data_IF_446932948734
#
_entry.id   IF_446932948734
#
_cell.length_a   1.000
_cell.length_b   1.000
_cell.length_c   1.000
_cell.angle_alpha   90.00
_cell.angle_beta   90.00
_cell.angle_gamma   90.00
#
_symmetry.space_group_name_H-M   'P 1'
#
loop_
_entity.id
_entity.type
_entity.pdbx_description
1 polymer ?
#
# COMPACT_ATOMS: atom_id res chain seq x y z
N UNK A 1 16.64 -4.33 -1.43
CA UNK A 1 17.28 -3.23 -1.12
C UNK A 1 17.65 -2.40 -0.38
N UNK A 2 18.49 -3.08 0.24
CA UNK A 2 19.93 -2.83 0.77
C UNK A 2 21.25 -3.45 -0.04
N UNK A 3 20.86 -5.01 -1.00
CA UNK A 3 22.54 -4.97 -1.46
C UNK A 3 22.45 -4.38 -2.79
N UNK A 4 21.62 -3.28 -3.70
CA UNK A 4 21.50 -2.54 -4.54
C UNK A 4 20.77 -0.85 -4.48
N UNK A 5 21.42 -0.42 -3.11
CA UNK A 5 21.52 0.39 -2.66
C UNK A 5 21.83 2.12 -3.32
N UNK A 6 22.87 1.89 -3.99
CA UNK A 6 23.54 2.72 -4.44
C UNK A 6 23.07 2.67 -6.03
N UNK A 7 22.16 1.17 -6.37
CA UNK A 7 21.56 1.58 -7.75
C UNK A 7 20.38 2.29 -7.89
N UNK A 8 19.73 1.58 -7.14
CA UNK A 8 18.02 2.17 -6.71
C UNK A 8 18.01 3.50 -6.09
N UNK A 9 18.54 4.35 -5.30
CA UNK A 9 18.67 5.44 -4.86
C UNK A 9 18.49 6.47 -5.91
N UNK A 10 19.40 6.24 -6.81
CA UNK A 10 19.57 7.19 -8.01
C UNK A 10 18.62 7.39 -9.62
N UNK A 11 17.71 5.81 -9.56
CA UNK A 11 16.22 6.01 -10.09
C UNK A 11 15.60 7.03 -9.74
N UNK A 12 15.00 7.51 -10.63
CA UNK A 12 13.94 8.78 -10.41
C UNK A 12 12.38 8.52 -11.07
N UNK A 13 12.57 7.56 -11.85
CA UNK A 13 11.18 7.02 -12.82
C UNK A 13 11.38 5.87 -13.05
N UNK A 14 10.01 5.44 -13.71
CA UNK A 14 9.83 3.84 -14.61
C UNK A 14 10.58 4.71 -16.26
N UNK A 15 10.75 3.99 -17.18
CA UNK A 15 10.97 3.55 -17.83
C UNK A 15 10.15 2.59 -19.15
N UNK A 16 9.31 3.02 -19.81
CA UNK A 16 8.96 2.30 -20.54
C UNK A 16 9.91 1.20 -21.31
N UNK A 17 9.18 -0.23 -21.03
CA UNK A 17 9.62 -1.12 -21.80
C UNK A 17 9.40 -1.66 -23.13
N UNK A 18 10.37 -2.10 -24.03
CA UNK A 18 9.44 -2.53 -25.35
C UNK A 18 8.83 -4.08 -25.07
N UNK A 19 7.36 -3.98 -25.89
CA UNK A 19 6.92 -5.28 -25.35
C UNK A 19 7.07 -6.15 -27.18
N UNK A 20 7.42 -7.54 -26.47
CA UNK A 20 7.64 -8.23 -27.71
C UNK A 20 6.43 -8.99 -27.87
N UNK A 21 6.19 -9.64 -28.87
CA UNK A 21 5.07 -10.13 -29.18
C UNK A 21 3.80 -9.14 -29.09
N UNK A 22 2.31 -9.95 -29.49
CA UNK A 22 0.98 -9.56 -29.31
C UNK A 22 0.29 -9.25 -28.10
N UNK A 23 0.01 -8.22 -27.60
CA UNK A 23 -0.63 -8.20 -26.30
C UNK A 23 -1.83 -9.35 -26.42
N UNK A 24 -2.08 -10.16 -25.97
CA UNK A 24 -3.10 -11.43 -25.96
C UNK A 24 -3.68 -10.87 -24.94
N UNK A 25 -4.97 -9.86 -24.85
CA UNK A 25 -5.71 -9.51 -23.55
C UNK A 25 -6.58 -10.92 -23.33
N UNK A 26 -6.16 -11.09 -22.37
CA UNK A 26 -6.70 -11.78 -21.46
C UNK A 26 -7.53 -11.26 -20.32
N UNK A 27 -9.22 -11.29 -20.15
CA UNK A 27 -9.58 -11.13 -19.35
C UNK A 27 -9.78 -11.96 -18.41
N UNK A 28 -8.90 -11.52 -16.84
CA UNK A 28 -9.02 -12.16 -15.62
C UNK A 28 -10.28 -12.44 -15.27
N UNK A 29 -10.48 -14.11 -14.89
CA UNK A 29 -11.17 -14.62 -14.76
C UNK A 29 -11.87 -13.81 -13.74
N UNK A 30 -13.42 -13.59 -13.14
CA UNK A 30 -14.36 -12.36 -12.15
C UNK A 30 -14.35 -13.54 -10.82
N UNK A 31 -13.66 -13.40 -10.06
CA UNK A 31 -13.90 -14.17 -8.44
C UNK A 31 -14.23 -12.70 -7.57
N UNK A 32 -15.35 -13.26 -6.51
CA UNK A 32 -15.95 -12.21 -5.62
C UNK A 32 -14.41 -12.02 -4.40
N UNK A 33 -14.92 -11.11 -4.05
CA UNK A 33 -13.89 -10.44 -2.53
C UNK A 33 -15.10 -9.95 -1.58
N UNK A 34 -14.60 -10.84 -0.87
CA UNK A 34 -15.21 -10.50 0.61
C UNK A 34 -14.78 -9.40 1.83
N UNK A 35 -15.27 -7.96 1.04
CA UNK A 35 -15.18 -7.12 1.37
C UNK A 35 -15.33 -6.58 2.91
N UNK A 36 -16.11 -6.93 3.46
CA UNK A 36 -16.51 -6.89 4.86
C UNK A 36 -15.48 -8.06 5.54
N UNK A 37 -15.40 -8.77 5.61
CA UNK A 37 -14.24 -10.25 6.31
C UNK A 37 -13.09 -9.15 6.31
N UNK A 38 -12.59 -8.51 5.14
CA UNK A 38 -10.92 -7.44 4.81
C UNK A 38 -11.14 -6.30 5.34
N UNK A 39 -12.23 -5.41 5.76
CA UNK A 39 -12.27 -4.69 6.69
C UNK A 39 -12.28 -4.69 8.58
N UNK A 40 -13.40 -6.07 8.57
CA UNK A 40 -12.86 -6.98 10.00
C UNK A 40 -11.53 -7.14 9.91
N UNK A 41 -10.87 -7.54 9.51
CA UNK A 41 -9.24 -8.35 9.58
C UNK A 41 -8.48 -7.18 10.32
N UNK A 42 -8.78 -6.02 9.05
CA UNK A 42 -8.31 -4.41 9.65
C UNK A 42 -8.48 -4.42 10.76
N UNK A 43 -9.57 -4.43 11.43
CA UNK A 43 -10.20 -4.11 12.48
C UNK A 43 -9.71 -4.59 14.20
N UNK A 44 -9.72 -5.90 13.35
CA UNK A 44 -8.60 -7.03 14.74
C UNK A 44 -7.29 -6.63 14.39
N UNK A 45 -6.83 -6.28 13.63
CA UNK A 45 -5.36 -6.10 13.22
C UNK A 45 -4.81 -4.93 13.80
N UNK A 46 -5.54 -3.84 13.75
CA UNK A 46 -5.63 -2.51 14.93
C UNK A 46 -5.79 -2.81 16.18
N UNK A 47 -6.52 -3.58 16.42
CA UNK A 47 -6.85 -3.69 18.16
C UNK A 47 -5.20 -4.82 18.26
N UNK A 48 -4.59 -5.54 17.43
CA UNK A 48 -3.55 -6.25 18.31
C UNK A 48 -2.23 -5.39 18.03
N UNK A 49 -1.80 -4.80 16.85
CA UNK A 49 -0.99 -4.04 16.20
C UNK A 49 -1.06 -2.26 16.13
N UNK A 50 -2.18 -1.74 16.87
CA UNK A 50 -2.19 -0.03 16.71
C UNK A 50 -1.04 0.78 17.30
N UNK A 51 -0.48 -0.21 18.88
CA UNK A 51 0.73 0.36 19.17
C UNK A 51 1.63 -0.01 18.81
N UNK A 52 1.94 -0.97 18.10
CA UNK A 52 3.32 -1.00 17.20
C UNK A 52 2.89 0.13 15.86
N UNK A 53 2.37 0.24 15.34
CA UNK A 53 2.09 0.99 14.47
C UNK A 53 2.48 2.45 14.67
N UNK A 54 1.46 2.93 15.77
CA UNK A 54 1.87 4.19 16.48
C UNK A 54 3.36 4.80 16.66
N UNK A 55 4.12 3.85 17.46
CA UNK A 55 5.49 4.17 17.20
C UNK A 55 6.29 4.37 16.18
N UNK A 56 5.79 4.27 14.83
CA UNK A 56 6.56 4.91 13.79
C UNK A 56 5.83 5.15 12.51
N UNK A 57 4.56 5.17 12.62
CA UNK A 57 3.73 5.55 11.44
C UNK A 57 3.47 7.26 11.65
N UNK A 58 3.66 8.27 10.81
CA UNK A 58 3.45 9.30 11.11
C UNK A 58 2.06 10.15 11.87
N UNK A 59 2.53 10.88 12.49
CA UNK A 59 1.04 11.53 13.28
C UNK A 59 0.10 11.65 12.42
N UNK A 60 0.19 12.45 11.15
CA UNK A 60 -0.88 12.44 9.81
C UNK A 60 -1.56 11.11 9.46
N UNK A 61 -0.97 10.29 9.48
CA UNK A 61 -1.11 8.80 8.48
C UNK A 61 -2.06 8.16 10.11
N UNK A 62 -1.58 8.07 11.18
CA UNK A 62 -2.31 7.91 12.19
C UNK A 62 -3.59 7.89 12.02
N UNK A 63 -3.83 9.38 12.36
CA UNK A 63 -5.27 9.80 12.44
C UNK A 63 -6.07 9.27 11.41
N UNK A 64 -5.02 9.62 9.78
CA UNK A 64 -6.00 8.29 8.74
C UNK A 64 -6.43 7.23 9.23
N UNK A 65 -5.40 6.05 9.76
CA UNK A 65 -6.16 4.60 10.43
C UNK A 65 -6.73 4.48 11.67
N UNK A 66 -6.66 5.61 12.30
CA UNK A 66 -8.00 5.69 13.16
C UNK A 66 -9.10 5.98 12.94
N UNK A 67 -9.22 6.68 11.53
CA UNK A 67 -10.83 7.20 11.21
C UNK A 67 -10.95 6.07 10.02
N UNK A 68 -10.27 5.21 9.96
CA UNK A 68 -10.42 4.32 8.98
C UNK A 68 -11.32 3.17 10.08
N UNK A 69 -11.00 2.55 11.36
CA UNK A 69 -11.08 1.77 12.40
C UNK A 69 -12.73 2.43 12.61
N UNK A 70 -13.03 3.07 13.10
CA UNK A 70 -14.12 3.94 13.09
C UNK A 70 -15.07 3.92 11.92
N UNK A 71 -14.75 3.72 10.81
CA UNK A 71 -15.98 3.84 9.27
C UNK A 71 -16.97 2.40 9.82
N UNK A 72 -17.84 3.38 10.01
CA UNK A 72 -19.12 1.69 9.61
C UNK A 72 -19.81 1.81 8.53
N UNK A 73 -19.35 2.29 7.54
CA UNK A 73 -19.36 2.85 6.00
C UNK A 73 -18.65 1.79 5.17
N UNK A 74 -19.29 0.93 4.28
CA UNK A 74 -18.35 -0.33 3.73
C UNK A 74 -18.06 0.83 2.65
N UNK A 75 -19.35 1.14 1.88
CA UNK A 75 -19.08 1.88 0.59
C UNK A 75 -17.96 3.50 0.09
N UNK A 76 -18.25 4.03 1.70
CA UNK A 76 -17.30 4.95 2.11
C UNK A 76 -15.91 4.68 2.70
N UNK A 77 -15.76 3.26 2.62
CA UNK A 77 -14.00 2.62 3.01
C UNK A 77 -13.03 3.05 2.33
N UNK A 78 -12.28 4.29 2.07
CA UNK A 78 -11.35 4.85 1.52
C UNK A 78 -10.16 4.86 2.21
N UNK A 79 -9.07 4.85 1.60
CA UNK A 79 -7.42 4.49 2.64
C UNK A 79 -6.61 5.12 1.35
N UNK A 80 -6.74 6.64 1.55
CA UNK A 80 -5.59 6.84 0.44
C UNK A 80 -4.57 6.54 -0.04
N UNK A 81 -4.15 6.62 -1.09
CA UNK A 81 -3.04 6.30 -1.66
C UNK A 81 -1.84 6.80 -1.16
N UNK A 82 -1.57 8.16 -0.76
CA UNK A 82 -0.38 8.65 -0.34
C UNK A 82 0.19 8.45 0.97
N UNK A 83 -0.90 7.89 2.03
CA UNK A 83 -0.75 7.44 3.32
C UNK A 83 -0.50 6.17 3.03
N UNK A 84 -1.15 5.18 2.39
CA UNK A 84 -0.40 4.56 2.16
C UNK A 84 1.06 3.93 1.95
N UNK A 85 1.17 4.90 0.57
CA UNK A 85 2.48 4.74 0.22
C UNK A 85 3.43 5.41 1.35
N UNK A 86 3.18 6.37 1.90
CA UNK A 86 4.11 6.64 3.53
C UNK A 86 4.51 5.42 4.59
N UNK A 87 2.90 4.69 4.67
CA UNK A 87 2.93 3.70 5.53
C UNK A 87 4.18 2.56 5.33
N UNK A 88 4.43 2.42 3.50
CA UNK A 88 4.90 1.36 3.25
C UNK A 88 6.35 1.79 2.92
N UNK A 89 6.72 2.94 3.34
CA UNK A 89 8.30 3.90 3.07
C UNK A 89 8.05 3.48 4.33
N UNK A 90 7.27 3.69 5.80
CA UNK A 90 8.04 3.70 7.03
C UNK A 90 8.37 2.40 7.02
N UNK A 91 7.89 1.24 7.12
CA UNK A 91 8.19 0.07 7.04
C UNK A 91 8.81 -0.57 6.51
N UNK A 92 9.41 0.11 5.32
CA UNK A 92 10.71 -0.16 4.71
C UNK A 92 11.85 0.54 5.40
N UNK A 93 11.94 1.31 5.95
CA UNK A 93 12.85 1.89 6.86
C UNK A 93 12.78 1.16 8.74
N UNK A 94 12.00 0.78 8.85
CA UNK A 94 11.83 0.25 10.09
C UNK A 94 12.60 -1.36 9.84
N UNK A 95 12.37 -2.23 8.82
CA UNK A 95 12.83 -3.05 8.17
C UNK A 95 14.42 -3.07 8.01
N UNK A 96 14.72 -2.29 7.46
CA UNK A 96 16.06 -1.99 7.12
C UNK A 96 16.83 -1.37 8.89
N UNK A 97 15.99 -0.49 10.06
CA UNK A 97 16.70 -0.39 10.95
C UNK A 97 16.68 -1.50 11.84
N UNK A 98 16.02 -2.69 12.27
CA UNK A 98 15.71 -3.67 12.96
C UNK A 98 15.85 -5.14 12.50
N UNK A 99 17.33 -5.71 11.54
CA UNK A 99 17.64 -6.66 11.46
C UNK A 99 16.95 -8.07 11.94
N UNK A 100 16.87 -8.14 13.14
CA UNK A 100 16.81 -9.32 14.01
C UNK A 100 15.23 -9.19 14.44
N UNK A 101 14.12 -7.99 13.93
CA UNK A 101 12.97 -8.23 14.33
C UNK A 101 12.44 -8.01 13.44
N UNK A 102 12.90 -7.56 11.99
CA UNK A 102 12.21 -7.17 10.87
C UNK A 102 10.79 -7.96 10.47
N UNK A 103 10.83 -8.77 10.05
CA UNK A 103 9.83 -9.95 9.68
C UNK A 103 8.38 -9.95 10.70
N UNK A 104 8.77 -10.13 11.80
CA UNK A 104 7.45 -9.78 12.95
C UNK A 104 7.12 -8.49 12.95
N UNK A 105 7.90 -7.38 12.36
CA UNK A 105 7.22 -5.69 11.86
C UNK A 105 6.50 -5.86 10.78
N UNK A 106 6.79 -6.67 10.09
CA UNK A 106 6.47 -6.91 8.58
C UNK A 106 4.90 -7.43 8.94
N UNK A 107 5.08 -8.72 9.33
CA UNK A 107 3.55 -9.27 9.66
C UNK A 107 2.31 -8.24 9.68
N UNK A 108 2.88 -7.51 11.20
CA UNK A 108 1.86 -6.87 11.39
C UNK A 108 1.82 -5.51 10.36
N UNK A 109 1.94 -5.22 8.88
CA UNK A 109 1.16 -4.85 7.58
C UNK A 109 0.48 -5.76 7.60
N UNK A 110 -0.06 -6.71 7.41
CA UNK A 110 -0.75 -7.93 6.93
C UNK A 110 -2.14 -6.87 6.92
N UNK A 111 -2.76 -6.22 7.87
CA UNK A 111 -4.06 -6.09 8.44
C UNK A 111 -4.14 -4.59 7.74
N UNK A 112 -3.23 -4.05 7.28
CA UNK A 112 -3.20 -2.30 6.75
C UNK A 112 -3.28 -2.65 5.30
N UNK A 113 -2.54 -3.77 4.69
CA UNK A 113 -2.83 -4.13 3.07
C UNK A 113 -4.21 -4.59 3.42
N UNK A 114 -4.97 -5.23 4.04
CA UNK A 114 -6.38 -5.93 4.27
C UNK A 114 -7.19 -4.25 4.04
N UNK A 115 -6.85 -3.44 4.96
CA UNK A 115 -7.54 -2.35 4.44
C UNK A 115 -7.44 -1.33 3.23
N UNK A 116 -6.19 -1.75 2.84
CA UNK A 116 -5.87 -1.03 1.24
C UNK A 116 -6.86 -2.06 0.03
N UNK A 117 -6.75 -3.50 0.35
CA UNK A 117 -7.18 -4.04 -0.43
C UNK A 117 -9.09 -3.63 -0.80
N UNK A 118 -9.55 -3.92 0.49
CA UNK A 118 -10.92 -3.04 0.98
C UNK A 118 -11.45 -1.64 0.25
N UNK A 119 -10.58 -0.43 0.61
CA UNK A 119 -10.29 0.72 -0.12
C UNK A 119 -10.62 0.45 -1.81
N UNK A 120 -9.75 -0.41 -2.30
CA UNK A 120 -9.71 -0.65 -3.70
C UNK A 120 -10.41 -1.52 -4.43
N UNK A 121 -11.30 -2.23 -3.85
CA UNK A 121 -12.95 -2.26 -4.04
C UNK A 121 -13.72 -1.35 -4.35
N UNK A 122 -14.18 -0.29 -3.61
CA UNK A 122 -14.62 0.70 -3.55
C UNK A 122 -13.99 2.00 -4.74
N UNK A 123 -12.72 1.88 -4.91
CA UNK A 123 -11.88 2.57 -6.01
C UNK A 123 -12.21 1.80 -7.63
N UNK A 124 -12.54 0.82 -8.03
CA UNK A 124 -12.49 -0.05 -8.77
C UNK A 124 -13.69 -0.35 -9.28
N UNK A 125 -14.76 -0.34 -8.44
CA UNK A 125 -16.26 -0.77 -8.69
C UNK A 125 -17.10 -0.12 -9.78
N UNK A 126 -16.88 0.76 -10.20
CA UNK A 126 -17.88 1.31 -11.85
C UNK A 126 -16.56 1.41 -12.49
N UNK A 127 -15.24 1.06 -12.82
CA UNK A 127 -14.37 0.82 -13.62
C UNK A 127 -14.44 -0.15 -14.61
N UNK A 128 -14.49 0.28 -15.93
CA UNK A 128 -13.90 -0.48 -17.05
C UNK A 128 -12.39 -0.87 -16.68
N UNK A 129 -12.05 -2.20 -17.84
CA UNK A 129 -10.74 -2.46 -17.77
C UNK A 129 -9.15 -1.34 -17.97
N UNK A 130 -9.78 -0.61 -18.79
CA UNK A 130 -8.86 0.54 -19.31
C UNK A 130 -8.53 1.27 -18.04
N UNK A 131 -9.61 1.67 -17.67
CA UNK A 131 -9.91 2.69 -16.18
C UNK A 131 -9.28 1.90 -15.32
N UNK A 132 -8.99 0.66 -14.97
CA UNK A 132 -8.29 0.06 -13.89
C UNK A 132 -7.29 0.04 -13.97
N UNK A 133 -6.67 -0.46 -15.37
CA UNK A 133 -5.35 -0.04 -15.54
C UNK A 133 -4.65 1.30 -15.53
N UNK A 134 -5.25 2.64 -16.12
CA UNK A 134 -5.29 4.38 -15.73
C UNK A 134 -5.35 3.70 -13.91
N UNK A 135 -5.86 3.57 -13.01
CA UNK A 135 -6.09 3.37 -11.56
C UNK A 135 -4.89 2.84 -11.19
N UNK A 136 -4.04 1.83 -11.62
CA UNK A 136 -3.12 1.38 -11.45
C UNK A 136 -1.63 2.28 -11.84
N UNK A 137 -1.59 2.38 -13.00
CA UNK A 137 -0.72 3.36 -13.28
C UNK A 137 -0.79 4.33 -12.14
N UNK A 138 -1.76 4.86 -12.11
CA UNK A 138 -1.64 6.60 -11.08
C UNK A 138 -1.26 5.70 -9.58
N UNK A 139 -1.28 5.02 -9.02
CA UNK A 139 -0.86 4.48 -7.81
C UNK A 139 0.80 4.08 -8.23
N UNK A 140 1.41 3.49 -9.28
CA UNK A 140 2.61 3.13 -9.20
C UNK A 140 3.29 4.48 -8.98
N UNK A 141 2.51 5.75 -10.04
CA UNK A 141 3.09 6.89 -9.57
C UNK A 141 3.31 7.59 -8.70
N UNK A 142 2.44 7.12 -7.99
CA UNK A 142 2.32 8.07 -6.61
C UNK A 142 3.64 7.50 -5.49
N UNK A 143 3.95 6.05 -5.85
CA UNK A 143 5.96 5.52 -5.09
C UNK A 143 6.28 6.46 -5.85
N UNK A 144 6.83 6.44 -7.27
CA UNK A 144 7.78 7.12 -7.68
C UNK A 144 7.83 9.13 -7.51
N UNK A 145 6.84 9.60 -7.48
CA UNK A 145 6.33 11.04 -6.84
C UNK A 145 6.65 10.98 -5.27
N UNK A 146 6.68 9.78 -4.41
CA UNK A 146 7.05 10.03 -3.03
C UNK A 146 8.21 9.59 -2.71
N UNK A 147 9.46 9.10 -3.70
CA UNK A 147 10.58 8.17 -3.37
C UNK A 147 11.45 8.96 -3.01
N UNK A 148 11.29 10.40 -2.53
CA UNK A 148 12.05 11.26 -1.95
C UNK A 148 11.76 11.60 -0.58
N UNK A 149 10.58 10.86 0.01
CA UNK A 149 10.39 10.76 1.29
C UNK A 149 11.03 9.55 1.37
N UNK A 150 10.86 8.37 1.14
CA UNK A 150 12.26 7.19 0.69
C UNK A 150 13.10 7.77 1.23
N UNK A 151 13.98 8.37 0.95
CA UNK A 151 15.44 8.87 0.48
C UNK A 151 15.41 9.33 1.88
N UNK A 152 14.59 10.55 1.99
CA UNK A 152 15.16 10.87 3.39
C UNK A 152 15.14 10.62 4.65
N UNK A 153 13.94 9.18 4.69
CA UNK A 153 14.12 8.33 6.05
C UNK A 153 15.11 7.10 5.64
N UNK A 154 15.69 6.95 4.55
CA UNK A 154 16.11 5.98 4.70
C UNK A 154 18.12 6.73 4.85
N UNK A 155 18.46 5.66 5.97
CA UNK A 155 19.63 6.02 6.36
C UNK A 155 20.48 4.61 6.03
#
# INVERSE_FOLDING_TARGET
MESYADYWRNIKGSQEVPTLGDAIGQVPVPFEIDQANLIEYFKIGFKNFGLVWEKFVERKDWKVIKNLVRNSSMEEFNFPIETWVRIVYRYVGVFHDTPRQRFKVLDTMIPLYYARVASMVNELKEKNQEESEQHFEKQARAFEDMKDYLLKIWK
#
